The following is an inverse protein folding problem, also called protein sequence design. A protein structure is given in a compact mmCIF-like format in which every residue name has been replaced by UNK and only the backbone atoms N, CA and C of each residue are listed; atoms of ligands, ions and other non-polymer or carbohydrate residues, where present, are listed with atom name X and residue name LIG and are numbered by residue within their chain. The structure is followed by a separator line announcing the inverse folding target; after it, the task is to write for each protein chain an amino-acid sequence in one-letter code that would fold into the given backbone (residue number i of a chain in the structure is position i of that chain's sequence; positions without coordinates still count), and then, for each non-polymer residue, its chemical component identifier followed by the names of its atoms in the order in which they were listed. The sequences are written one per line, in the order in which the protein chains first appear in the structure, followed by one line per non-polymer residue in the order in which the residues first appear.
data_IF_026050131814
#
_entry.id   IF_026050131814
#
_cell.length_a   1.000
_cell.length_b   1.000
_cell.length_c   1.000
_cell.angle_alpha   90.00
_cell.angle_beta   90.00
_cell.angle_gamma   90.00
#
_symmetry.space_group_name_H-M   'P 1'
#
loop_
_entity.id
_entity.type
_entity.pdbx_description
1 polymer ?
#
# COMPACT_ATOMS: atom_id res chain seq x y z
N UNK A 1 -10.49 7.19 7.74
CA UNK A 1 -10.91 7.92 6.56
C UNK A 1 -11.85 9.10 6.30
N UNK A 2 -11.43 10.16 5.77
CA UNK A 2 -13.22 11.02 5.25
C UNK A 2 -14.18 11.03 4.97
N UNK A 3 -13.43 10.89 3.09
CA UNK A 3 -13.48 10.20 2.11
C UNK A 3 -13.21 9.62 1.39
N UNK A 4 -13.14 9.08 0.24
CA UNK A 4 -12.87 8.81 -0.52
C UNK A 4 -13.47 8.81 -2.21
N UNK A 5 -12.64 8.90 -3.34
CA UNK A 5 -13.11 9.31 -4.83
C UNK A 5 -12.02 8.29 -5.45
N UNK A 6 -12.37 7.31 -6.35
CA UNK A 6 -12.22 6.64 -7.08
C UNK A 6 -12.29 6.59 -8.48
N UNK A 7 -11.22 6.18 -9.53
CA UNK A 7 -11.44 6.06 -10.59
C UNK A 7 -10.60 4.65 -10.95
N UNK A 8 -11.57 3.77 -11.65
CA UNK A 8 -11.25 2.76 -12.51
C UNK A 8 -10.82 2.65 -13.57
N UNK A 9 -9.99 1.67 -14.59
CA UNK A 9 -9.94 1.27 -15.15
C UNK A 9 -9.73 0.05 -16.27
N UNK A 10 -10.11 -0.68 -16.98
CA UNK A 10 -9.76 -2.08 -17.26
C UNK A 10 -8.70 -1.75 -18.60
N UNK A 11 -7.58 -2.40 -19.08
CA UNK A 11 -6.75 -1.81 -19.60
C UNK A 11 -6.50 -3.44 -20.81
N UNK A 12 -6.78 -4.35 -19.95
CA UNK A 12 -6.65 -5.81 -20.64
C UNK A 12 -7.37 -6.57 -20.80
N UNK A 13 -7.73 -7.11 -22.23
CA UNK A 13 -9.26 -8.08 -22.58
C UNK A 13 -9.06 -8.86 -21.57
N UNK A 14 -10.45 -9.62 -21.73
CA UNK A 14 -10.81 -11.06 -20.82
C UNK A 14 -10.50 -10.86 -19.64
N UNK A 15 -10.11 -10.07 -18.47
CA UNK A 15 -10.14 -10.36 -17.28
C UNK A 15 -11.67 -9.83 -17.08
N UNK A 16 -11.90 -10.03 -15.80
CA UNK A 16 -13.17 -9.56 -14.82
C UNK A 16 -12.82 -8.72 -13.59
N UNK A 17 -12.94 -7.32 -14.12
CA UNK A 17 -12.61 -6.54 -12.80
C UNK A 17 -11.49 -5.25 -13.71
N UNK A 18 -11.29 -4.74 -12.85
CA UNK A 18 -10.04 -3.19 -13.55
C UNK A 18 -8.94 -4.09 -12.98
N UNK A 19 -7.90 -3.23 -13.38
CA UNK A 19 -6.37 -3.57 -13.63
C UNK A 19 -6.12 -2.39 -13.47
N UNK A 20 -6.07 -1.20 -13.08
CA UNK A 20 -5.60 -0.15 -12.70
C UNK A 20 -6.79 1.19 -11.74
N UNK A 21 -6.24 1.14 -11.09
CA UNK A 21 -7.27 2.28 -10.10
C UNK A 21 -6.37 3.43 -9.35
N UNK A 22 -7.28 5.06 -8.97
CA UNK A 22 -6.12 6.12 -8.47
C UNK A 22 -7.84 6.21 -7.77
N UNK A 23 -7.27 6.36 -6.80
CA UNK A 23 -7.51 6.46 -5.57
C UNK A 23 -7.37 7.67 -4.85
N UNK A 24 -8.32 8.88 -4.21
CA UNK A 24 -8.04 9.91 -3.85
C UNK A 24 -8.58 9.69 -2.09
N UNK A 25 -7.88 10.22 -1.18
CA UNK A 25 -8.14 10.44 0.05
C UNK A 25 -8.11 10.97 1.00
N UNK A 26 -8.89 11.23 1.57
CA UNK A 26 -9.27 12.84 2.28
C UNK A 26 -9.28 12.26 3.99
N UNK A 27 -8.22 12.33 4.96
CA UNK A 27 -8.28 12.25 5.99
C UNK A 27 -8.79 13.17 7.07
N UNK A 28 -9.64 12.67 8.39
CA UNK A 28 -9.98 13.17 9.13
C UNK A 28 -9.31 14.30 9.55
N UNK A 29 -7.69 14.14 9.94
CA UNK A 29 -6.31 15.08 10.06
C UNK A 29 -6.30 16.48 9.28
N UNK A 30 -7.16 16.36 7.76
CA UNK A 30 -7.18 17.32 7.12
C UNK A 30 -5.89 16.79 6.12
N UNK A 31 -4.65 16.04 5.63
CA UNK A 31 -4.23 15.30 4.86
C UNK A 31 -4.79 14.61 3.58
N UNK A 32 -4.09 14.49 2.45
CA UNK A 32 -4.59 14.34 1.59
C UNK A 32 -3.77 12.94 1.37
N UNK A 33 -4.14 12.05 0.34
CA UNK A 33 -3.11 10.78 0.16
C UNK A 33 -3.67 10.40 -1.43
N UNK A 34 -2.65 10.34 -2.29
CA UNK A 34 -3.38 9.60 -3.60
C UNK A 34 -2.96 8.19 -3.55
N UNK A 35 -3.54 7.07 -3.88
CA UNK A 35 -3.02 5.60 -4.25
C UNK A 35 -3.23 5.25 -5.55
N UNK A 36 -1.97 4.91 -6.53
CA UNK A 36 -1.99 4.51 -7.73
C UNK A 36 -1.39 3.27 -7.82
N UNK A 37 -2.46 2.62 -8.53
CA UNK A 37 -1.92 0.81 -8.60
C UNK A 37 -2.80 0.39 -9.95
N UNK A 38 -1.38 -0.17 -10.63
CA UNK A 38 -1.67 -0.79 -11.84
C UNK A 38 -0.83 -2.18 -12.10
N UNK A 39 -1.64 -2.91 -12.82
CA UNK A 39 -1.07 -4.20 -13.30
C UNK A 39 -0.74 -4.39 -14.50
N UNK A 40 -0.54 -2.96 -14.98
CA UNK A 40 -0.06 -3.03 -16.58
C UNK A 40 0.65 -2.34 -16.70
N UNK A 41 1.67 -2.01 -15.73
CA UNK A 41 3.45 -1.61 -15.78
C UNK A 41 4.66 -2.29 -16.50
N UNK A 42 4.46 -2.04 -17.59
CA UNK A 42 6.07 -2.56 -18.55
C UNK A 42 7.03 -2.13 -18.58
N UNK A 43 7.75 -2.60 -17.49
CA UNK A 43 8.90 -2.01 -16.81
C UNK A 43 10.07 -3.45 -17.45
N UNK A 44 11.29 -2.86 -17.50
CA UNK A 44 11.92 -3.66 -17.93
C UNK A 44 13.21 -3.46 -16.74
N UNK A 45 14.23 -4.04 -15.98
CA UNK A 45 13.78 -5.12 -15.27
C UNK A 45 12.19 -5.24 -14.72
N UNK A 46 11.86 -6.59 -14.79
CA UNK A 46 10.60 -6.69 -14.04
C UNK A 46 10.36 -6.27 -12.43
N UNK A 47 10.31 -5.31 -11.81
CA UNK A 47 10.59 -5.48 -10.36
C UNK A 47 9.99 -5.17 -9.41
N UNK A 48 8.07 -6.38 -9.81
CA UNK A 48 7.03 -6.56 -8.96
C UNK A 48 8.01 -7.38 -7.78
N UNK A 49 6.57 -6.90 -7.32
CA UNK A 49 6.05 -5.67 -6.41
C UNK A 49 6.92 -4.89 -6.14
N UNK A 50 6.73 -3.84 -7.11
CA UNK A 50 6.94 -1.95 -6.91
C UNK A 50 5.72 -1.27 -6.41
N UNK A 51 7.07 -1.17 -5.02
CA UNK A 51 5.93 0.04 -4.14
C UNK A 51 6.78 0.95 -4.25
N UNK A 52 6.17 2.50 -4.25
CA UNK A 52 6.23 3.78 -4.49
C UNK A 52 5.64 4.53 -3.45
N UNK A 53 6.45 5.25 -2.47
CA UNK A 53 6.18 6.22 -1.87
C UNK A 53 6.40 7.57 -2.10
N UNK A 54 5.54 8.46 -1.55
CA UNK A 54 6.11 9.94 -1.34
C UNK A 54 5.37 10.98 -0.09
N UNK A 55 6.36 11.06 0.67
CA UNK A 55 5.07 11.95 1.78
C UNK A 55 6.08 13.22 2.17
N UNK A 56 5.29 13.95 2.04
CA UNK A 56 5.45 15.45 2.29
C UNK A 56 4.70 15.82 3.70
N UNK A 57 5.40 16.73 4.20
CA UNK A 57 5.38 17.65 5.73
C UNK A 57 5.82 18.76 6.00
N UNK A 58 5.69 19.53 7.04
CA UNK A 58 5.97 21.31 7.61
C UNK A 58 7.48 20.65 7.79
N UNK A 59 7.86 19.25 8.08
CA UNK A 59 8.83 19.04 8.65
C UNK A 59 10.08 18.37 7.87
N UNK A 60 9.62 17.77 6.68
CA UNK A 60 10.43 17.11 5.52
C UNK A 60 9.55 16.68 4.66
N UNK A 61 10.31 15.43 4.10
CA UNK A 61 9.74 14.57 3.18
C UNK A 61 10.39 13.22 3.15
N UNK A 62 9.69 12.29 3.28
CA UNK A 62 10.03 10.98 2.55
C UNK A 62 9.75 10.59 1.78
N UNK A 63 10.78 9.62 1.08
CA UNK A 63 10.38 8.70 -0.36
C UNK A 63 10.88 7.63 -0.40
N UNK A 64 9.84 6.41 -0.94
CA UNK A 64 10.47 5.39 -1.55
C UNK A 64 10.85 5.05 -2.61
N UNK A 65 11.91 4.91 -3.06
CA UNK A 65 12.22 4.74 -4.80
C UNK A 65 12.13 3.20 -4.97
N UNK A 66 11.91 3.15 -6.28
CA UNK A 66 12.13 1.50 -7.18
C UNK A 66 12.79 0.51 -6.50
N UNK A 67 14.33 1.16 -6.10
CA UNK A 67 15.32 -0.15 -5.95
C UNK A 67 15.18 0.15 -4.29
N UNK A 68 14.50 -0.07 -3.53
CA UNK A 68 14.27 -0.17 -1.76
C UNK A 68 14.73 0.98 -1.40
N UNK A 69 15.14 1.94 -2.22
CA UNK A 69 15.99 3.17 -1.16
C UNK A 69 14.82 4.35 -0.70
N UNK A 70 15.31 4.17 0.98
CA UNK A 70 14.52 5.47 1.76
C UNK A 70 15.07 6.35 1.82
N UNK A 71 14.59 7.72 1.14
CA UNK A 71 15.29 9.29 1.41
C UNK A 71 14.08 9.98 2.59
N UNK A 72 14.93 10.56 3.58
CA UNK A 72 14.38 11.20 4.40
C UNK A 72 15.05 12.33 4.89
N UNK A 73 14.17 13.56 3.66
CA UNK A 73 14.96 14.95 3.98
C UNK A 73 14.47 15.84 5.43
N UNK A 74 15.29 16.39 6.30
CA UNK A 74 14.49 17.09 7.32
C UNK A 74 15.56 18.48 7.59
N UNK A 75 14.44 19.70 6.29
CA UNK A 75 15.82 20.48 6.49
C UNK A 75 16.47 20.54 5.23
N UNK A 76 18.31 21.03 6.29
CA UNK A 76 19.19 20.68 5.30
C UNK A 76 19.54 18.94 5.77
N UNK A 77 19.12 18.19 6.34
CA UNK A 77 20.02 16.93 6.84
C UNK A 77 19.48 15.77 6.06
N UNK A 78 19.35 15.08 5.22
CA UNK A 78 19.62 14.03 4.37
C UNK A 78 20.20 12.74 4.69
N UNK A 79 18.78 11.61 5.13
CA UNK A 79 19.11 10.25 5.37
C UNK A 79 18.81 9.55 4.16
N UNK A 80 19.78 8.66 4.18
CA UNK A 80 19.12 7.27 2.61
C UNK A 80 19.34 6.56 3.30
N UNK A 81 18.33 4.64 3.53
CA UNK A 81 18.85 3.97 3.91
C UNK A 81 17.98 2.92 2.74
N UNK A 82 18.92 1.69 2.54
CA UNK A 82 18.41 0.72 1.51
C UNK A 82 17.05 0.21 2.98
N UNK A 83 16.01 -0.21 2.60
CA UNK A 83 14.70 -0.78 3.02
C UNK A 83 14.33 -1.96 2.69
N UNK A 84 14.97 -2.58 1.33
CA UNK A 84 14.66 -3.67 0.97
C UNK A 84 14.72 -5.06 1.52
N UNK A 85 14.13 -6.20 1.04
CA UNK A 85 13.78 -7.74 1.66
C UNK A 85 14.84 -8.14 1.21
N UNK A 86 15.47 -8.94 2.31
CA UNK A 86 16.98 -9.81 2.24
C UNK A 86 16.38 -11.20 1.11
N UNK A 87 17.53 -11.39 0.54
CA UNK A 87 17.75 -12.73 -0.40
C UNK A 87 17.50 -13.82 0.72
N UNK A 88 16.77 -14.73 1.31
CA UNK A 88 16.96 -15.87 1.93
C UNK A 88 17.49 -17.14 0.91
N UNK A 89 17.85 -18.29 1.53
CA UNK A 89 18.12 -19.31 1.03
C UNK A 89 17.17 -20.01 0.35
N UNK A 90 16.32 -19.54 0.33
CA UNK A 90 14.77 -20.37 -0.18
C UNK A 90 14.00 -19.16 -1.02
N UNK A 91 13.99 -17.51 -1.38
CA UNK A 91 13.72 -16.76 -1.92
C UNK A 91 13.90 -16.87 -3.10
N UNK A 92 13.77 -16.22 -3.86
CA UNK A 92 14.01 -15.70 -5.54
C UNK A 92 13.69 -14.23 -6.43
N UNK A 93 14.17 -13.61 -6.49
CA UNK A 93 14.56 -12.04 -7.16
C UNK A 93 13.32 -12.67 -8.48
N UNK A 94 12.15 -11.72 -8.53
CA UNK A 94 11.19 -10.54 -8.24
C UNK A 94 10.90 -11.00 -6.73
N UNK A 95 10.48 -11.87 -6.75
CA UNK A 95 9.51 -12.55 -5.72
C UNK A 95 9.74 -12.74 -4.22
N UNK A 96 11.36 -12.60 -3.68
CA UNK A 96 11.76 -12.40 -2.47
C UNK A 96 11.13 -11.11 -1.40
N UNK A 97 10.87 -10.39 -1.85
CA UNK A 97 10.13 -9.36 -1.49
C UNK A 97 8.50 -9.49 0.02
N UNK A 98 8.16 -10.68 -1.59
CA UNK A 98 6.62 -11.06 -1.37
C UNK A 98 6.76 -12.15 -0.41
N UNK A 99 7.96 -13.20 -0.42
CA UNK A 99 8.14 -14.17 0.30
C UNK A 99 8.82 -13.67 1.58
N UNK A 100 9.45 -12.66 2.09
CA UNK A 100 9.55 -12.27 2.81
C UNK A 100 8.63 -11.69 4.31
N UNK A 101 7.68 -10.58 3.26
CA UNK A 101 6.51 -10.20 3.67
C UNK A 101 5.63 -10.97 4.18
N UNK A 102 5.63 -12.57 3.92
CA UNK A 102 4.58 -13.61 4.37
C UNK A 102 5.44 -14.38 5.03
N UNK A 103 6.79 -14.20 5.30
CA UNK A 103 7.35 -15.19 6.66
C UNK A 103 7.46 -14.27 7.87
N UNK A 104 6.94 -12.97 7.60
CA UNK A 104 7.13 -11.79 8.57
C UNK A 104 5.78 -11.48 9.34
N UNK A 105 4.79 -11.77 8.26
CA UNK A 105 3.69 -11.74 8.82
C UNK A 105 3.13 -13.23 9.25
N UNK A 106 3.41 -14.49 9.38
CA UNK A 106 3.22 -15.58 9.94
C UNK A 106 4.04 -15.88 11.39
N UNK A 107 5.22 -15.17 11.39
CA UNK A 107 5.87 -15.15 12.68
C UNK A 107 5.35 -13.55 13.24
N UNK A 108 4.62 -13.19 12.86
CA UNK A 108 3.97 -12.04 13.71
C UNK A 108 2.65 -12.85 14.46
N UNK A 109 2.22 -13.40 13.69
CA UNK A 109 0.62 -13.78 13.94
C UNK A 109 1.31 -14.97 15.13
N UNK A 110 2.27 -15.79 14.77
CA UNK A 110 2.54 -16.68 15.66
C UNK A 110 3.20 -16.61 16.87
N UNK A 111 3.72 -15.64 17.20
CA UNK A 111 3.94 -14.77 18.32
C UNK A 111 2.91 -13.70 19.10
N UNK A 112 1.97 -13.04 18.48
CA UNK A 112 0.76 -13.13 18.98
C UNK A 112 0.00 -14.01 19.68
N UNK A 113 -0.20 -14.97 18.96
CA UNK A 113 -0.72 -15.86 18.92
C UNK A 113 -0.34 -16.66 20.64
N UNK A 114 0.99 -16.85 20.38
CA UNK A 114 1.76 -17.39 21.45
C UNK A 114 1.76 -16.21 23.17
N UNK A 115 1.61 -14.89 23.11
CA UNK A 115 1.60 -14.18 23.85
C UNK A 115 -0.03 -13.78 24.33
N UNK A 116 -0.95 -14.26 23.82
CA UNK A 116 -2.13 -13.97 23.77
C UNK A 116 -2.91 -12.47 23.41
N UNK A 117 -2.04 -11.91 22.52
CA UNK A 117 -1.93 -10.97 22.02
C UNK A 117 -2.62 -10.35 20.26
N UNK A 118 -3.48 -9.62 20.20
CA UNK A 118 -3.90 -9.21 19.01
C UNK A 118 -2.82 -8.85 17.89
N UNK A 119 -3.00 -9.43 16.86
CA UNK A 119 -1.92 -8.98 15.83
C UNK A 119 -1.98 -8.18 15.09
N UNK A 120 -1.18 -7.09 14.57
CA UNK A 120 -1.52 -5.75 14.03
C UNK A 120 -2.81 -6.08 13.14
N UNK A 121 -2.51 -7.17 11.79
CA UNK A 121 -3.42 -7.30 10.83
C UNK A 121 -4.50 -8.08 11.20
N UNK A 122 -5.33 -7.84 12.56
CA UNK A 122 -6.35 -8.72 12.79
C UNK A 122 -7.66 -8.27 12.10
N UNK A 123 -8.74 -9.37 12.38
CA UNK A 123 -10.09 -8.92 11.21
C UNK A 123 -10.70 -7.94 11.91
N UNK A 124 -10.70 -7.70 12.81
CA UNK A 124 -10.79 -5.99 13.70
C UNK A 124 -10.47 -4.74 13.22
N UNK A 125 -9.47 -4.97 12.91
CA UNK A 125 -8.62 -4.13 12.00
C UNK A 125 -8.50 -4.06 10.90
N UNK A 126 -8.29 -5.22 9.98
CA UNK A 126 -8.86 -5.06 8.22
C UNK A 126 -10.28 -4.66 8.14
N UNK A 127 -11.29 -4.79 8.69
CA UNK A 127 -12.72 -4.53 8.55
C UNK A 127 -12.31 -2.83 7.91
N UNK A 128 -12.07 -2.26 9.22
CA UNK A 128 -11.38 -0.44 8.29
C UNK A 128 -11.19 -0.69 6.64
N UNK A 129 -10.15 -1.20 6.59
CA UNK A 129 -9.51 -1.50 5.24
C UNK A 129 -10.47 -1.80 4.38
N UNK A 130 -10.89 -3.13 4.74
CA UNK A 130 -12.26 -3.24 4.03
C UNK A 130 -13.21 -2.32 3.58
N UNK A 131 -13.99 -1.60 4.64
CA UNK A 131 -14.85 -0.59 4.36
C UNK A 131 -14.70 0.78 3.50
N UNK A 132 -12.85 0.53 3.77
CA UNK A 132 -12.40 2.07 2.55
C UNK A 132 -12.55 1.48 1.05
N UNK A 133 -12.18 0.04 1.08
CA UNK A 133 -12.00 -0.71 -0.49
C UNK A 133 -13.67 -0.50 -0.74
N UNK A 134 -14.50 -1.13 -0.02
CA UNK A 134 -16.06 -1.17 -0.53
C UNK A 134 -16.71 0.97 -0.83
N UNK A 135 -15.82 1.77 -0.14
CA UNK A 135 -16.23 2.88 -0.63
C UNK A 135 -16.01 3.38 -2.04
N UNK A 136 -14.41 2.65 -2.28
CA UNK A 136 -13.50 2.95 -3.19
C UNK A 136 -14.59 2.96 -4.63
N UNK A 137 -15.02 1.26 -4.56
CA UNK A 137 -15.75 0.78 -5.44
C UNK A 137 -17.03 1.20 -5.82
N UNK A 138 -17.90 1.78 -4.59
CA UNK A 138 -18.97 2.59 -5.00
C UNK A 138 -18.74 4.25 -5.52
N UNK A 139 -17.83 4.65 -5.18
CA UNK A 139 -16.67 5.67 -5.54
C UNK A 139 -16.80 5.52 -7.31
N UNK A 140 -16.42 4.74 -7.76
CA UNK A 140 -15.69 4.16 -8.71
C UNK A 140 -17.03 4.31 -9.66
N UNK A 141 -17.91 3.50 -9.26
CA UNK A 141 -19.53 3.25 -9.31
C UNK A 141 -20.40 4.18 -10.44
N UNK A 142 -20.00 4.86 -9.11
CA UNK A 142 -21.40 6.56 -9.25
C UNK A 142 -20.50 7.52 -9.21
N UNK A 143 -19.55 7.73 -9.52
CA UNK A 143 -18.66 8.54 -9.75
C UNK A 143 -18.82 9.55 -8.44
N UNK A 144 -19.08 9.57 -7.40
CA UNK A 144 -18.84 10.38 -5.93
C UNK A 144 -18.28 10.20 -5.18
N UNK A 145 -17.89 11.29 -4.72
CA UNK A 145 -17.04 11.18 -3.25
C UNK A 145 -18.37 10.13 -2.12
N UNK A 146 -17.45 9.09 -1.55
CA UNK A 146 -18.21 8.31 -0.69
C UNK A 146 -17.39 8.61 0.80
N UNK A 147 -18.14 8.14 1.59
CA UNK A 147 -17.53 8.42 2.98
C UNK A 147 -17.76 6.74 3.55
N UNK A 148 -16.51 6.40 3.78
CA UNK A 148 -16.53 4.97 4.23
C UNK A 148 -16.98 4.62 5.43
N UNK A 149 -18.45 4.09 6.17
CA UNK A 149 -19.12 3.30 7.20
C UNK A 149 -18.43 2.13 7.34
N UNK A 150 -17.59 2.72 8.66
CA UNK A 150 -16.63 1.89 9.48
C UNK A 150 -17.86 1.34 11.03
N UNK A 151 -18.36 0.06 10.60
CA UNK A 151 -18.68 -0.88 11.35
C UNK A 151 -18.02 -1.07 13.04
#
# INVERSE_FOLDING_TARGET
MDHVHCETQQLRDGIKGEDTATVLLKHKTGSVSVVDVSYESKRVPDTFPETLLEIEGSKGSITLSKDQMMTINRGAVVEERYVGSDILPWTSIPWHVSQEAVLNANEHFLDCFKRGANPQTSVSDNLKTFALVEAAYEAATTGRVIRPKYS
#
